data_IF_548178858298
#
_entry.id   IF_548178858298
#
_cell.length_a   1.000
_cell.length_b   1.000
_cell.length_c   1.000
_cell.angle_alpha   90.00
_cell.angle_beta   90.00
_cell.angle_gamma   90.00
#
_symmetry.space_group_name_H-M   'P 1'
#
loop_
_entity.id
_entity.type
_entity.pdbx_description
1 polymer ?
#
# COMPACT_ATOMS: atom_id res chain seq x y z
N UNK A 1 -21.08 13.06 12.39
CA UNK A 1 -19.81 13.09 12.22
C UNK A 1 -19.12 13.63 11.18
N UNK A 2 -17.63 14.88 10.85
CA UNK A 2 -17.51 15.47 9.89
C UNK A 2 -16.21 14.31 9.32
N UNK A 3 -16.67 14.40 7.52
CA UNK A 3 -15.38 13.68 6.49
C UNK A 3 -14.87 14.68 6.39
N UNK A 4 -13.59 14.72 7.49
CA UNK A 4 -12.09 15.76 7.31
C UNK A 4 -11.04 14.82 7.83
N UNK A 5 -9.77 15.46 7.58
CA UNK A 5 -8.78 14.81 7.72
C UNK A 5 -8.34 13.67 7.28
N UNK A 6 -7.50 12.54 8.15
CA UNK A 6 -6.92 11.55 7.74
C UNK A 6 -8.16 9.84 7.52
N UNK A 7 -8.28 9.56 6.75
CA UNK A 7 -9.12 8.31 5.91
C UNK A 7 -7.82 7.16 5.86
N UNK A 8 -8.30 6.34 6.88
CA UNK A 8 -6.93 5.37 6.22
C UNK A 8 -7.70 3.92 4.56
N UNK A 9 -7.08 4.04 3.87
CA UNK A 9 -7.65 3.17 2.69
C UNK A 9 -7.09 1.29 3.44
N UNK A 10 -7.50 1.01 3.67
CA UNK A 10 -7.32 -0.44 4.56
C UNK A 10 -7.05 -1.22 3.66
N UNK A 11 -6.29 -2.32 4.19
CA UNK A 11 -6.02 -2.93 3.18
C UNK A 11 -6.57 -4.78 3.90
N UNK A 12 -6.83 -5.51 3.07
CA UNK A 12 -7.82 -6.75 3.29
C UNK A 12 -6.55 -7.63 3.60
N UNK A 13 -6.20 -8.49 4.92
CA UNK A 13 -5.23 -9.31 5.33
C UNK A 13 -6.10 -10.65 4.99
N UNK A 14 -4.84 -11.73 4.48
CA UNK A 14 -5.42 -12.95 3.89
C UNK A 14 -4.66 -14.12 4.61
N UNK A 15 -5.38 -15.19 5.04
CA UNK A 15 -4.45 -16.29 5.43
C UNK A 15 -3.82 -16.80 4.48
N UNK A 16 -2.96 -18.06 4.70
CA UNK A 16 -2.36 -19.09 3.49
C UNK A 16 -3.17 -19.43 2.72
N UNK A 17 -4.40 -20.00 2.73
CA UNK A 17 -5.58 -20.70 1.97
C UNK A 17 -6.11 -19.33 1.31
N UNK A 18 -5.86 -18.33 1.47
CA UNK A 18 -6.53 -17.20 1.06
C UNK A 18 -7.71 -16.79 1.01
N UNK A 19 -7.83 -17.17 2.29
CA UNK A 19 -8.94 -17.14 3.30
C UNK A 19 -9.10 -15.13 3.53
N UNK A 20 -10.15 -14.22 3.91
CA UNK A 20 -9.85 -13.44 4.69
C UNK A 20 -9.01 -13.50 6.15
N UNK A 21 -8.08 -13.14 6.69
CA UNK A 21 -7.74 -13.34 8.19
C UNK A 21 -8.71 -12.32 9.15
N UNK A 22 -9.87 -12.67 9.46
CA UNK A 22 -10.84 -12.07 10.22
C UNK A 22 -10.26 -11.12 11.41
N UNK A 23 -9.01 -11.96 12.51
CA UNK A 23 -8.64 -11.68 13.49
C UNK A 23 -7.63 -10.49 12.84
N UNK A 24 -6.85 -10.94 11.96
CA UNK A 24 -6.35 -9.60 11.59
C UNK A 24 -6.64 -8.02 11.28
N UNK A 25 -8.00 -8.80 10.56
CA UNK A 25 -8.47 -7.52 9.75
C UNK A 25 -8.96 -6.27 11.09
N UNK A 26 -9.83 -7.19 11.79
CA UNK A 26 -10.21 -7.03 13.04
C UNK A 26 -9.14 -5.95 13.83
N UNK A 27 -8.32 -6.34 14.13
CA UNK A 27 -7.10 -5.81 15.23
C UNK A 27 -6.28 -4.70 14.43
N UNK A 28 -6.58 -4.54 13.10
CA UNK A 28 -5.90 -3.63 12.08
C UNK A 28 -7.24 -2.46 12.17
N UNK A 29 -7.93 -2.83 11.88
CA UNK A 29 -9.28 -1.84 12.06
C UNK A 29 -9.51 -1.05 13.48
N UNK A 30 -9.17 -1.68 14.43
CA UNK A 30 -9.22 -1.67 15.73
C UNK A 30 -7.68 -0.38 16.40
N UNK A 31 -6.76 -0.65 16.06
CA UNK A 31 -5.66 -0.38 16.18
C UNK A 31 -5.35 1.12 15.26
N UNK A 32 -6.05 1.24 14.42
CA UNK A 32 -6.71 2.45 12.97
C UNK A 32 -6.94 3.45 13.79
N UNK A 33 -8.63 2.92 14.55
CA UNK A 33 -9.23 3.93 15.79
C UNK A 33 -8.44 4.20 16.88
N UNK A 34 -7.98 3.83 17.39
CA UNK A 34 -6.98 3.81 18.75
C UNK A 34 -5.45 5.07 18.27
N UNK A 35 -5.27 4.77 17.03
CA UNK A 35 -4.29 5.65 16.92
C UNK A 35 -4.42 7.06 16.59
N UNK A 36 -5.98 7.13 16.26
CA UNK A 36 -6.53 8.81 16.09
C UNK A 36 -6.92 8.88 14.49
N UNK A 37 -7.19 7.97 13.47
CA UNK A 37 -7.41 8.45 11.85
C UNK A 37 -9.23 8.75 12.56
N UNK A 38 -9.23 9.47 11.44
CA UNK A 38 -10.54 10.58 11.12
C UNK A 38 -11.64 9.44 10.54
N UNK A 39 -11.29 8.71 9.81
CA UNK A 39 -12.16 7.59 9.19
C UNK A 39 -11.52 6.86 8.52
N UNK A 40 -12.26 5.19 8.55
CA UNK A 40 -11.62 4.39 7.71
C UNK A 40 -12.68 3.83 6.22
N UNK A 41 -12.31 3.59 5.28
CA UNK A 41 -11.92 3.10 4.00
C UNK A 41 -11.71 1.32 3.69
N UNK A 42 -12.77 0.81 4.24
CA UNK A 42 -12.65 -0.69 3.60
C UNK A 42 -13.17 -0.25 2.29
N UNK A 43 -12.59 -1.80 1.50
CA UNK A 43 -13.15 -2.39 0.13
C UNK A 43 -12.48 -1.24 -0.95
N UNK A 44 -11.33 -0.50 -0.65
CA UNK A 44 -11.09 0.21 -1.60
C UNK A 44 -10.06 -0.20 -2.28
N UNK A 45 -8.95 0.05 -3.41
CA UNK A 45 -8.02 -0.20 -3.96
C UNK A 45 -7.03 -0.80 -3.35
N UNK A 46 -6.56 -0.69 -2.28
CA UNK A 46 -5.78 -0.91 -0.95
C UNK A 46 -5.75 -2.47 -0.32
N UNK A 47 -7.42 -2.61 -0.55
CA UNK A 47 -8.10 -3.42 -0.08
C UNK A 47 -8.49 -4.58 -1.05
N UNK A 48 -7.84 -4.88 -2.39
CA UNK A 48 -7.30 -5.97 -3.04
C UNK A 48 -9.03 -6.35 -3.33
N UNK A 49 -10.06 -5.00 -3.76
CA UNK A 49 -11.54 -5.21 -4.25
C UNK A 49 -11.96 -5.82 -5.53
N UNK A 50 -10.87 -5.64 -6.33
CA UNK A 50 -10.74 -6.86 -7.36
C UNK A 50 -10.59 -8.33 -7.47
N UNK A 51 -10.27 -8.75 -5.99
CA UNK A 51 -9.77 -10.21 -6.14
C UNK A 51 -10.97 -10.39 -5.07
N UNK A 52 -11.45 -10.04 -4.36
CA UNK A 52 -12.56 -10.55 -3.26
C UNK A 52 -13.68 -10.66 -4.00
N UNK A 53 -14.35 -11.83 -3.43
CA UNK A 53 -15.81 -12.31 -4.03
C UNK A 53 -16.96 -11.41 -3.26
N UNK A 54 -18.27 -11.54 -3.79
CA UNK A 54 -19.34 -10.61 -3.37
C UNK A 54 -19.48 -10.87 -2.02
N UNK A 55 -19.59 -11.54 -1.62
CA UNK A 55 -19.89 -12.59 -0.37
C UNK A 55 -18.83 -11.67 0.99
N UNK A 56 -17.47 -11.56 0.51
CA UNK A 56 -15.97 -11.27 1.33
C UNK A 56 -16.10 -9.41 0.99
N UNK A 57 -16.42 -9.52 0.32
CA UNK A 57 -16.58 -7.46 -0.28
C UNK A 57 -17.21 -7.09 1.00
N UNK A 58 -18.49 -8.30 1.27
CA UNK A 58 -19.71 -7.40 2.70
C UNK A 58 -19.17 -7.33 3.72
N UNK A 59 -18.46 -8.90 3.88
CA UNK A 59 -17.78 -8.97 5.23
C UNK A 59 -17.12 -8.03 5.64
N UNK A 60 -16.18 -7.74 4.70
CA UNK A 60 -14.67 -7.06 5.07
C UNK A 60 -15.67 -5.32 5.31
N UNK A 61 -17.22 -5.16 5.06
CA UNK A 61 -17.93 -3.89 5.45
C UNK A 61 -18.39 -4.09 6.61
N UNK A 62 -18.63 -5.11 6.60
CA UNK A 62 -19.69 -5.69 7.79
C UNK A 62 -18.36 -5.61 9.19
N UNK A 63 -17.84 -6.69 9.17
CA UNK A 63 -16.44 -6.43 10.05
C UNK A 63 -15.89 -5.30 10.96
N UNK A 64 -15.64 -3.99 9.34
CA UNK A 64 -15.67 -2.57 9.75
C UNK A 64 -16.54 -1.86 10.23
N UNK A 65 -17.73 -2.04 10.04
CA UNK A 65 -18.42 -1.51 11.01
C UNK A 65 -18.71 -1.77 12.60
N UNK A 66 -18.87 -3.47 12.61
CA UNK A 66 -18.78 -4.01 13.80
C UNK A 66 -17.92 -3.14 14.64
N UNK A 67 -16.43 -3.53 14.29
CA UNK A 67 -15.16 -2.87 14.83
C UNK A 67 -15.66 -1.60 15.50
N UNK A 68 -15.62 -0.39 13.95
CA UNK A 68 -15.71 0.72 14.47
C UNK A 68 -16.77 1.24 14.95
N UNK A 69 -17.98 0.69 15.33
CA UNK A 69 -19.07 0.56 16.48
C UNK A 69 -19.66 1.85 16.81
N UNK A 70 -19.41 3.07 15.47
CA UNK A 70 -19.52 4.26 15.59
C UNK A 70 -18.67 5.33 15.70
N UNK A 71 -17.33 4.72 16.21
CA UNK A 71 -16.77 5.91 16.51
C UNK A 71 -15.84 6.38 15.65
N UNK A 72 -15.82 6.29 14.62
CA UNK A 72 -15.25 6.67 13.33
C UNK A 72 -16.34 6.48 12.46
N UNK A 73 -15.82 7.72 10.97
CA UNK A 73 -16.86 7.50 9.81
C UNK A 73 -16.41 6.20 8.85
N UNK A 74 -17.29 5.52 8.43
CA UNK A 74 -16.80 4.19 7.36
C UNK A 74 -17.26 4.80 6.26
N UNK A 75 -16.33 4.97 5.06
CA UNK A 75 -16.69 5.53 3.57
C UNK A 75 -16.32 4.11 2.48
N UNK A 76 -17.53 3.60 2.19
CA UNK A 76 -17.22 1.86 1.80
C UNK A 76 -16.52 1.60 0.16
N UNK A 77 -16.20 1.18 -0.14
CA UNK A 77 -15.91 0.99 -1.55
C UNK A 77 -16.57 0.43 -2.33
N UNK A 78 -17.43 1.07 -3.58
CA UNK A 78 -18.09 0.78 -4.34
C UNK A 78 -17.67 0.65 -5.53
N UNK A 79 -16.43 0.95 -5.94
CA UNK A 79 -16.43 0.80 -7.69
C UNK A 79 -16.82 -0.40 -8.70
N UNK A 80 -17.28 -0.20 -9.55
CA UNK A 80 -17.62 -1.03 -11.17
C UNK A 80 -16.92 0.12 -12.04
N UNK A 81 -16.51 -0.72 -13.05
CA UNK A 81 -16.41 -0.10 -14.20
C UNK A 81 -17.90 0.04 -15.40
N UNK A 82 -19.24 -0.75 -14.75
CA UNK A 82 -20.38 -1.08 -15.42
C UNK A 82 -21.48 -0.21 -14.34
N UNK A 83 -21.74 0.70 -14.96
CA UNK A 83 -22.80 1.75 -14.34
C UNK A 83 -24.07 0.83 -13.42
N UNK A 84 -24.73 -0.04 -14.20
CA UNK A 84 -25.52 -1.08 -13.96
C UNK A 84 -25.07 -2.05 -12.14
N UNK A 85 -23.89 -2.41 -12.36
CA UNK A 85 -23.12 -3.07 -10.71
C UNK A 85 -22.73 -2.01 -10.21
N UNK A 86 -22.22 -0.78 -10.77
CA UNK A 86 -22.32 0.08 -9.67
C UNK A 86 -22.53 0.67 -8.60
N UNK A 87 -24.16 0.77 -9.01
CA UNK A 87 -25.58 0.90 -8.95
C UNK A 87 -25.61 0.15 -7.61
N UNK A 88 -25.93 -1.45 -8.53
CA UNK A 88 -25.81 -2.22 -7.47
C UNK A 88 -25.27 -1.96 -5.67
N UNK A 89 -23.75 -2.51 -6.29
CA UNK A 89 -22.40 -2.39 -5.12
C UNK A 89 -23.44 -0.99 -4.22
N UNK A 90 -23.36 0.02 -5.38
CA UNK A 90 -23.43 1.49 -3.78
C UNK A 90 -25.13 1.23 -3.22
N UNK A 91 -26.15 0.81 -3.47
CA UNK A 91 -27.73 0.98 -3.04
C UNK A 91 -27.27 0.02 -1.96
N UNK A 92 -26.42 -1.70 -2.13
CA UNK A 92 -26.16 -2.64 -0.86
C UNK A 92 -25.28 -2.11 -0.10
N UNK A 93 -24.41 -1.31 0.02
CA UNK A 93 -23.08 -1.02 0.41
C UNK A 93 -23.86 0.52 1.15
N UNK A 94 -25.14 1.29 1.06
CA UNK A 94 -25.67 2.46 1.02
C UNK A 94 -26.94 1.11 2.17
N UNK A 95 -26.84 0.31 1.85
CA UNK A 95 -28.25 -0.32 2.55
C UNK A 95 -27.33 -0.59 4.56
N UNK A 96 -26.13 -0.83 4.41
CA UNK A 96 -25.76 -0.96 6.20
C UNK A 96 -25.70 0.40 6.86
N UNK A 97 -26.55 0.28 7.97
CA UNK A 97 -26.80 1.58 8.65
C UNK A 97 -25.28 2.51 9.46
N UNK A 98 -24.41 1.37 9.48
CA UNK A 98 -23.08 1.40 9.37
C UNK A 98 -22.14 2.26 8.57
N UNK A 99 -22.42 2.33 7.52
CA UNK A 99 -21.87 3.00 6.31
C UNK A 99 -22.35 4.59 6.19
N UNK A 100 -21.07 5.26 6.27
CA UNK A 100 -21.78 6.59 5.95
C UNK A 100 -21.40 7.36 5.05
N UNK A 101 -20.50 7.02 3.52
CA UNK A 101 -20.96 7.78 2.93
C UNK A 101 -20.02 5.88 1.70
N UNK A 102 -19.99 6.85 0.00
CA UNK A 102 -19.64 5.70 -0.84
C UNK A 102 -18.39 5.88 -1.19
N UNK A 103 -17.37 5.26 -1.74
CA UNK A 103 -16.31 5.80 -2.57
C UNK A 103 -16.14 4.87 -4.19
N UNK A 104 -16.70 5.53 -4.59
CA UNK A 104 -16.70 5.11 -6.45
C UNK A 104 -15.26 5.94 -7.30
N UNK A 105 -14.85 4.66 -7.82
CA UNK A 105 -14.21 5.72 -8.82
C UNK A 105 -14.42 5.33 -10.38
N UNK A 106 -13.53 6.40 -10.99
CA UNK A 106 -14.27 6.40 -12.88
C UNK A 106 -13.92 5.19 -12.69
N UNK A 107 -14.86 4.48 -14.12
CA UNK A 107 -14.50 3.29 -15.10
C UNK A 107 -13.28 2.80 -15.52
N UNK A 108 -13.04 1.83 -15.03
CA UNK A 108 -11.67 1.40 -15.42
C UNK A 108 -11.96 0.34 -16.04
N UNK A 109 -10.52 0.35 -17.46
CA UNK A 109 -10.35 -0.35 -18.65
C UNK A 109 -10.68 0.20 -19.49
N UNK A 110 -12.74 0.37 -19.76
CA UNK A 110 -13.31 0.81 -21.38
C UNK A 110 -12.79 2.04 -21.70
N UNK A 111 -12.84 3.09 -20.35
CA UNK A 111 -12.00 4.06 -20.69
C UNK A 111 -13.35 5.46 -21.49
N UNK A 112 -14.42 5.23 -20.47
CA UNK A 112 -15.46 6.01 -20.73
C UNK A 112 -14.79 7.94 -20.82
N UNK A 113 -16.22 8.75 -22.17
CA UNK A 113 -15.94 9.92 -22.07
C UNK A 113 -16.25 11.00 -21.22
N UNK A 114 -15.85 11.65 -20.94
CA UNK A 114 -16.55 12.97 -19.65
C UNK A 114 -17.91 12.89 -19.99
N UNK A 115 -18.56 12.67 -20.72
CA UNK A 115 -20.25 12.61 -20.43
C UNK A 115 -20.50 11.26 -20.29
N UNK A 116 -19.76 10.10 -20.36
CA UNK A 116 -19.78 8.83 -20.13
C UNK A 116 -19.24 9.20 -18.39
N UNK A 117 -18.54 9.51 -17.97
CA UNK A 117 -17.95 9.56 -16.56
C UNK A 117 -19.25 10.54 -15.68
N UNK A 118 -19.70 11.44 -16.03
CA UNK A 118 -21.20 12.19 -15.35
C UNK A 118 -22.14 11.35 -15.07
N UNK A 119 -22.79 10.70 -16.68
CA UNK A 119 -23.95 10.53 -16.33
C UNK A 119 -23.31 9.07 -15.73
N UNK A 120 -22.59 8.24 -15.78
CA UNK A 120 -21.97 7.63 -14.80
C UNK A 120 -22.35 7.73 -13.37
N UNK A 121 -21.85 8.66 -12.52
CA UNK A 121 -21.91 9.25 -11.76
C UNK A 121 -22.71 9.40 -10.80
N UNK A 122 -23.64 10.22 -11.50
CA UNK A 122 -24.89 10.91 -11.74
C UNK A 122 -25.82 10.02 -11.44
N UNK A 123 -25.95 8.69 -12.48
CA UNK A 123 -26.72 7.66 -12.22
C UNK A 123 -26.67 6.76 -10.78
N UNK A 124 -25.25 6.74 -10.57
CA UNK A 124 -24.72 6.08 -8.75
C UNK A 124 -25.73 7.19 -8.15
N UNK A 125 -25.32 8.40 -7.96
CA UNK A 125 -25.52 9.25 -6.89
C UNK A 125 -27.46 9.63 -7.08
N UNK A 126 -28.10 9.49 -8.14
CA UNK A 126 -29.70 9.47 -8.06
C UNK A 126 -30.50 8.24 -7.46
N UNK A 127 -29.14 7.22 -7.26
CA UNK A 127 -29.60 5.68 -6.61
C UNK A 127 -29.80 5.11 -5.26
N UNK A 128 -29.16 6.59 -4.34
CA UNK A 128 -28.67 5.68 -3.28
C UNK A 128 -29.18 7.56 -2.49
N UNK A 129 -29.40 7.59 -1.09
CA UNK A 129 -29.21 8.75 -0.28
C UNK A 129 -28.02 9.14 0.50
N UNK A 130 -27.29 8.29 0.88
CA UNK A 130 -26.23 7.98 1.58
C UNK A 130 -24.92 9.13 0.43
N UNK A 131 -24.17 9.74 0.94
CA UNK A 131 -22.97 10.68 0.78
C UNK A 131 -22.07 10.12 -0.12
N UNK A 132 -21.88 10.48 -1.74
CA UNK A 132 -20.63 9.86 -2.22
C UNK A 132 -19.34 10.90 -2.28
N UNK A 133 -18.33 10.15 -2.07
CA UNK A 133 -16.81 10.54 -2.34
C UNK A 133 -16.46 9.81 -3.93
N UNK A 134 -16.08 10.80 -5.03
CA UNK A 134 -15.75 10.31 -6.19
C UNK A 134 -13.95 10.04 -6.03
N UNK A 135 -13.82 9.49 -6.91
CA UNK A 135 -12.51 8.66 -6.54
C UNK A 135 -11.93 8.84 -8.32
N UNK A 136 -10.90 9.91 -8.21
CA UNK A 136 -10.20 10.00 -9.83
C UNK A 136 -8.85 9.31 -9.44
N UNK A 137 -8.34 8.51 -10.22
CA UNK A 137 -7.07 8.11 -10.44
C UNK A 137 -6.60 7.26 -11.51
N UNK A 138 -6.32 8.26 -12.64
CA UNK A 138 -6.44 7.89 -13.87
C UNK A 138 -5.01 6.80 -14.32
N UNK A 139 -4.13 6.96 -13.33
CA UNK A 139 -2.62 5.75 -13.56
C UNK A 139 -3.66 4.64 -13.16
N UNK A 140 -4.64 4.13 -12.60
CA UNK A 140 -5.13 2.67 -12.29
C UNK A 140 -6.54 2.59 -13.55
N UNK A 141 -7.12 3.56 -13.75
CA UNK A 141 -8.65 3.67 -14.81
C UNK A 141 -8.42 3.99 -16.41
N UNK A 142 -7.57 4.30 -16.34
CA UNK A 142 -6.85 5.02 -17.63
C UNK A 142 -8.15 6.31 -18.10
N UNK A 143 -8.68 6.44 -17.19
CA UNK A 143 -9.56 7.67 -17.87
C UNK A 143 -9.63 8.82 -16.47
N UNK A 144 -9.20 10.07 -17.05
CA UNK A 144 -9.12 11.31 -15.71
C UNK A 144 -10.81 11.60 -15.78
N UNK A 145 -11.22 12.24 -14.85
CA UNK A 145 -12.10 13.39 -14.69
C UNK A 145 -11.66 14.66 -14.80
N UNK A 146 -11.70 15.48 -15.69
CA UNK A 146 -11.48 17.19 -16.10
C UNK A 146 -12.32 17.62 -14.99
N UNK A 147 -11.75 18.91 -14.25
CA UNK A 147 -12.34 19.77 -13.63
C UNK A 147 -13.47 19.97 -14.04
N UNK A 148 -13.89 20.35 -15.12
CA UNK A 148 -15.06 20.98 -15.61
C UNK A 148 -16.27 19.64 -15.23
N UNK A 149 -15.83 18.60 -15.61
CA UNK A 149 -17.09 17.78 -15.05
C UNK A 149 -17.01 17.27 -13.83
N UNK A 150 -15.70 17.41 -12.74
CA UNK A 150 -15.99 17.82 -11.40
C UNK A 150 -17.11 18.88 -11.09
N UNK A 151 -16.81 19.79 -11.43
CA UNK A 151 -17.69 21.13 -11.05
C UNK A 151 -19.03 20.63 -11.27
N UNK A 152 -19.41 19.66 -12.68
CA UNK A 152 -21.03 19.64 -13.26
C UNK A 152 -21.20 18.47 -11.83
N UNK A 153 -20.52 17.75 -11.43
CA UNK A 153 -21.02 16.69 -10.11
C UNK A 153 -20.72 17.12 -9.01
N UNK A 154 -20.92 18.29 -8.54
CA UNK A 154 -20.33 19.15 -7.45
C UNK A 154 -21.70 19.43 -7.32
N UNK A 155 -22.27 19.55 -8.30
CA UNK A 155 -24.10 20.62 -8.22
C UNK A 155 -24.90 19.30 -7.92
N UNK A 156 -24.35 18.02 -8.08
CA UNK A 156 -25.23 16.68 -7.32
C UNK A 156 -25.47 17.05 -5.88
N UNK A 157 -26.54 16.66 -5.24
CA UNK A 157 -26.56 17.23 -3.78
C UNK A 157 -25.73 16.15 -2.62
N UNK A 158 -25.62 14.96 -3.60
CA UNK A 158 -25.30 13.86 -2.32
C UNK A 158 -23.40 13.49 -2.94
N UNK A 159 -23.24 13.88 -4.16
CA UNK A 159 -21.84 13.85 -4.41
C UNK A 159 -21.10 14.83 -3.61
N UNK A 160 -20.73 14.47 -2.54
CA UNK A 160 -19.70 15.90 -1.68
C UNK A 160 -18.26 15.58 -1.69
N UNK A 161 -17.66 15.23 -2.23
CA UNK A 161 -16.08 15.26 -2.56
C UNK A 161 -15.41 14.26 -3.84
N UNK A 162 -14.29 14.56 -3.81
CA UNK A 162 -13.40 13.62 -4.42
C UNK A 162 -12.14 13.28 -3.60
N UNK A 163 -11.76 12.29 -4.06
CA UNK A 163 -10.31 11.08 -3.68
C UNK A 163 -9.85 12.19 -5.22
N UNK A 164 -8.90 12.65 -4.97
CA UNK A 164 -7.59 13.28 -6.21
C UNK A 164 -6.74 12.45 -5.98
N UNK A 165 -6.56 11.50 -6.99
CA UNK A 165 -5.13 10.47 -6.88
C UNK A 165 -4.49 10.63 -8.52
N UNK A 166 -4.55 11.68 -9.09
CA UNK A 166 -3.96 12.07 -10.33
C UNK A 166 -2.62 12.44 -10.30
N UNK A 167 -1.83 12.67 -9.26
CA UNK A 167 -0.87 13.80 -8.93
C UNK A 167 -0.53 14.93 -9.33
N UNK A 168 -1.18 15.41 -10.03
CA UNK A 168 -1.48 16.74 -11.09
C UNK A 168 -1.47 17.85 -9.70
N UNK A 169 -1.09 18.27 -9.13
CA UNK A 169 -1.38 19.62 -8.22
C UNK A 169 -2.10 20.84 -9.22
N UNK A 170 -1.36 21.23 -10.57
CA UNK A 170 -2.60 22.12 -10.97
C UNK A 170 -3.87 21.80 -11.06
N UNK A 171 -4.28 20.37 -12.00
CA UNK A 171 -5.28 20.04 -11.92
C UNK A 171 -6.11 20.03 -10.50
N UNK A 172 -5.72 20.00 -9.28
CA UNK A 172 -6.52 19.75 -7.98
C UNK A 172 -6.40 21.44 -8.07
N UNK A 173 -5.28 22.22 -7.88
CA UNK A 173 -5.59 23.61 -7.53
C UNK A 173 -6.79 24.04 -8.77
N UNK A 174 -7.02 24.07 -10.04
CA UNK A 174 -8.05 24.45 -10.49
C UNK A 174 -9.63 23.42 -9.80
N UNK A 175 -9.45 22.27 -9.08
CA UNK A 175 -10.55 21.62 -8.87
C UNK A 175 -10.70 22.55 -7.68
N UNK A 176 -9.65 22.84 -6.81
CA UNK A 176 -10.53 23.52 -5.39
C UNK A 176 -10.83 24.63 -5.68
N UNK A 177 -10.79 25.51 -6.74
CA UNK A 177 -11.33 26.97 -7.59
C UNK A 177 -12.74 26.48 -8.09
N UNK A 178 -12.71 25.47 -8.88
CA UNK A 178 -13.95 25.54 -9.57
C UNK A 178 -15.71 25.05 -8.74
N UNK A 179 -14.97 23.58 -7.94
CA UNK A 179 -16.12 23.19 -6.94
C UNK A 179 -16.48 24.34 -5.64
N UNK A 180 -17.62 23.68 -5.26
CA UNK A 180 -18.57 24.96 -4.09
C UNK A 180 -17.38 24.68 -2.80
N UNK A 181 -17.54 25.19 -2.07
CA UNK A 181 -16.48 25.42 -0.76
C UNK A 181 -16.79 24.18 0.16
N UNK A 182 -18.30 23.88 0.09
CA UNK A 182 -18.48 22.30 0.99
C UNK A 182 -18.26 21.47 0.33
N UNK A 183 -17.63 21.14 -0.88
CA UNK A 183 -17.02 20.38 -1.84
C UNK A 183 -15.89 19.95 -1.01
N UNK A 184 -15.88 18.12 -0.92
CA UNK A 184 -14.52 17.80 -0.22
C UNK A 184 -13.49 17.47 -1.07
N UNK A 185 -12.13 18.24 -1.03
CA UNK A 185 -10.96 17.54 -1.98
C UNK A 185 -10.31 17.09 -1.15
N UNK A 186 -9.85 15.68 -1.38
CA UNK A 186 -9.17 14.70 -0.41
C UNK A 186 -8.10 14.25 -1.35
N UNK A 187 -7.32 14.57 -1.00
CA UNK A 187 -5.49 13.69 -1.41
C UNK A 187 -5.84 12.39 -1.85
N UNK A 188 -5.54 11.64 -2.85
CA UNK A 188 -5.00 10.49 -2.70
C UNK A 188 -3.84 9.81 -2.97
N UNK A 189 -2.99 10.85 -2.83
CA UNK A 189 -1.43 10.54 -2.78
C UNK A 189 -0.81 10.72 -1.80
N UNK A 190 -0.25 10.28 -0.85
CA UNK A 190 0.03 10.16 0.61
C UNK A 190 1.53 11.69 0.37
N UNK A 191 2.48 11.79 -0.53
CA UNK A 191 3.63 12.21 -0.67
C UNK A 191 2.77 13.77 -0.78
N UNK A 192 2.29 14.40 -1.51
CA UNK A 192 1.53 15.48 -1.81
C UNK A 192 0.29 16.34 -1.21
N UNK A 193 0.01 15.22 -0.17
CA UNK A 193 -0.51 15.75 1.03
C UNK A 193 -0.98 16.93 1.86
N UNK A 194 0.12 17.71 1.67
CA UNK A 194 0.71 18.96 2.54
C UNK A 194 0.11 20.23 1.48
N UNK A 195 0.83 20.24 0.06
CA UNK A 195 0.11 21.06 -1.21
C UNK A 195 -1.07 21.16 -0.76
N UNK A 196 -1.75 20.07 -1.30
CA UNK A 196 -3.18 19.57 -1.10
C UNK A 196 -4.48 20.45 -0.57
N UNK A 197 -3.70 20.37 0.94
CA UNK A 197 -4.52 20.66 2.25
C UNK A 197 -3.99 22.34 1.80
N UNK A 198 -2.95 22.70 1.51
CA UNK A 198 -2.62 24.27 1.31
C UNK A 198 -3.72 24.81 0.44
N UNK A 199 -4.28 24.23 -0.76
CA UNK A 199 -5.06 24.76 -1.42
C UNK A 199 -6.53 24.46 -1.22
N UNK A 200 -6.68 24.11 -0.34
CA UNK A 200 -8.12 24.01 0.35
C UNK A 200 -8.08 22.51 0.78
N UNK A 201 -7.94 21.63 0.19
CA UNK A 201 -8.12 20.24 0.38
C UNK A 201 -8.23 19.85 2.11
N UNK A 202 -9.26 19.21 1.88
CA UNK A 202 -10.18 18.14 3.76
C UNK A 202 -9.34 17.47 4.28
N UNK A 203 -8.16 16.92 3.89
CA UNK A 203 -7.60 16.15 4.08
C UNK A 203 -6.98 14.84 3.06
N UNK A 204 -6.79 13.61 3.41
CA UNK A 204 -6.40 12.46 2.60
C UNK A 204 -7.29 11.08 2.82
N UNK A 205 -7.00 10.58 1.96
CA UNK A 205 -7.08 8.92 1.89
C UNK A 205 -5.82 8.24 1.55
N UNK A 206 -5.08 7.83 2.59
CA UNK A 206 -4.07 7.17 2.49
C UNK A 206 -3.37 6.07 2.65
N UNK A 207 -2.33 5.65 2.18
CA UNK A 207 -2.22 4.44 2.27
C UNK A 207 -1.29 4.11 3.03
N UNK A 208 -0.16 4.97 3.31
CA UNK A 208 0.91 5.44 4.57
C UNK A 208 0.35 4.87 5.76
N UNK A 209 -1.03 5.17 6.39
CA UNK A 209 -1.74 5.14 7.32
C UNK A 209 -2.06 4.15 8.03
N UNK A 210 -1.73 3.13 6.85
CA UNK A 210 -1.81 1.55 7.57
C UNK A 210 -0.98 1.25 8.11
N UNK A 211 0.30 1.92 7.83
CA UNK A 211 1.54 1.48 8.54
C UNK A 211 1.95 2.51 9.79
N UNK A 212 1.31 3.68 9.48
CA UNK A 212 1.96 5.06 10.48
C UNK A 212 0.48 5.68 10.76
N UNK A 213 -0.55 5.38 11.45
CA UNK A 213 -2.04 6.19 11.25
C UNK A 213 -1.97 7.04 12.44
N UNK A 214 -1.01 6.99 13.65
CA UNK A 214 -0.86 8.24 14.25
C UNK A 214 -0.31 9.03 13.12
N UNK A 215 0.54 9.04 13.35
CA UNK A 215 1.70 10.41 12.19
C UNK A 215 0.67 10.72 10.81
N UNK A 216 0.32 9.66 10.42
CA UNK A 216 -0.47 10.24 9.49
C UNK A 216 -1.21 11.33 9.73
N UNK A 217 -2.34 11.13 10.58
CA UNK A 217 -3.41 11.61 11.43
C UNK A 217 -3.15 12.73 12.16
N UNK A 218 -1.70 12.80 12.96
CA UNK A 218 -1.20 14.29 13.49
C UNK A 218 -0.93 15.11 12.43
N UNK A 219 -0.41 14.69 10.86
CA UNK A 219 0.35 15.46 9.82
C UNK A 219 -0.81 16.35 9.56
N UNK A 220 -1.66 15.19 8.85
CA UNK A 220 -2.99 16.20 8.40
C UNK A 220 -3.79 17.05 9.07
N UNK A 221 -3.80 17.18 10.32
CA UNK A 221 -4.66 17.69 11.34
C UNK A 221 -3.75 18.71 11.85
N UNK A 222 -2.42 18.83 12.07
CA UNK A 222 -1.81 19.98 11.93
C UNK A 222 -1.82 20.52 10.84
N UNK A 223 -1.56 20.03 9.13
CA UNK A 223 -1.87 20.96 8.33
C UNK A 223 -3.30 21.51 8.31
N UNK A 224 -4.22 21.28 8.65
CA UNK A 224 -5.68 21.56 8.35
C UNK A 224 -5.62 22.56 9.78
N UNK A 225 -4.93 22.28 10.82
CA UNK A 225 -4.65 23.87 11.56
C UNK A 225 -3.55 24.63 11.40
N UNK A 226 -3.27 24.93 10.40
CA UNK A 226 -2.16 25.80 10.01
C UNK A 226 -0.80 25.36 10.82
N UNK A 227 -0.43 24.48 11.55
CA UNK A 227 0.70 23.75 11.98
C UNK A 227 1.62 23.67 10.72
N UNK A 228 2.06 24.47 10.69
CA UNK A 228 2.61 23.57 9.25
C UNK A 228 4.09 23.21 9.33
N UNK A 229 4.91 23.90 11.22
CA UNK A 229 5.97 23.20 11.15
C UNK A 229 6.03 21.73 11.61
N UNK A 230 4.96 21.60 12.02
CA UNK A 230 5.11 20.11 12.86
C UNK A 230 4.39 19.54 11.47
N UNK A 231 3.53 19.89 10.11
CA UNK A 231 2.93 18.62 9.48
C UNK A 231 4.41 18.73 8.81
N UNK A 232 5.17 19.90 8.06
CA UNK A 232 6.71 19.40 7.24
C UNK A 232 7.27 18.66 8.06
N UNK A 233 7.92 18.43 9.61
CA UNK A 233 8.82 17.82 10.00
C UNK A 233 7.92 16.40 10.33
N UNK A 234 7.06 16.15 10.04
CA UNK A 234 5.85 14.69 9.90
C UNK A 234 6.63 14.28 8.69
N UNK A 235 5.72 15.05 7.61
CA UNK A 235 6.14 14.80 6.26
C UNK A 235 7.07 14.29 5.56
N UNK A 236 8.75 15.61 5.89
CA UNK A 236 9.63 15.23 5.82
C UNK A 236 10.25 13.76 6.19
N UNK A 237 9.56 13.51 7.90
CA UNK A 237 10.29 12.48 8.12
C UNK A 237 9.72 11.03 7.71
N UNK A 238 8.47 11.18 7.36
CA UNK A 238 7.75 9.85 6.41
C UNK A 238 7.64 9.47 5.00
N UNK A 239 8.16 10.97 4.38
CA UNK A 239 8.14 10.65 3.07
C UNK A 239 8.84 9.53 2.08
N UNK A 240 9.80 8.92 2.96
CA UNK A 240 10.47 8.15 2.00
C UNK A 240 10.08 6.98 1.94
N UNK A 241 9.06 6.79 3.24
CA UNK A 241 8.23 5.41 3.55
C UNK A 241 6.65 6.01 2.99
N UNK A 242 6.19 7.12 2.61
CA UNK A 242 5.06 7.38 1.19
C UNK A 242 5.55 6.96 0.33
N UNK A 243 6.75 7.36 -0.55
CA UNK A 243 6.82 6.69 -1.75
C UNK A 243 7.27 5.45 -1.55
N UNK A 244 8.03 5.14 -0.76
CA UNK A 244 8.13 3.30 -0.96
C UNK A 244 7.32 2.40 -0.79
N UNK A 245 5.81 3.36 -0.66
CA UNK A 245 4.73 2.26 -0.90
C UNK A 245 4.22 2.31 -2.14
N UNK A 246 5.01 2.58 -3.19
CA UNK A 246 4.85 3.14 -4.62
C UNK A 246 6.26 2.56 -5.59
N UNK A 247 6.89 1.53 -4.58
CA UNK A 247 7.69 0.97 -5.12
C UNK A 247 7.82 -0.09 -6.32
N UNK A 248 6.46 -0.82 -6.36
CA UNK A 248 5.60 -1.59 -7.23
C UNK A 248 4.10 -1.31 -6.69
N UNK A 249 3.11 -1.45 -7.36
CA UNK A 249 2.01 -1.69 -7.07
C UNK A 249 1.39 -1.63 -5.83
N UNK A 250 0.48 -0.63 -5.58
CA UNK A 250 0.34 -1.00 -3.77
C UNK A 250 -1.00 -1.40 -4.14
N UNK A 251 -1.20 -2.58 -3.05
CA UNK A 251 -0.73 -2.71 -1.83
C UNK A 251 0.31 -3.82 -1.67
N UNK A 252 1.40 -4.14 -2.55
CA UNK A 252 2.29 -4.94 -2.30
C UNK A 252 3.13 -4.35 -1.29
N UNK A 253 3.75 -3.32 -1.45
CA UNK A 253 4.81 -2.95 -0.36
C UNK A 253 3.78 -2.72 0.69
N UNK A 254 2.74 -1.79 1.03
CA UNK A 254 1.95 -1.69 2.70
C UNK A 254 1.95 -2.89 3.28
N UNK A 255 1.51 -3.82 2.67
CA UNK A 255 1.33 -5.09 3.37
C UNK A 255 2.33 -5.46 3.49
N UNK A 256 3.87 -5.78 2.68
CA UNK A 256 4.78 -6.37 3.04
C UNK A 256 5.83 -5.58 4.24
N UNK A 257 5.23 -4.29 4.50
CA UNK A 257 5.79 -3.92 5.58
C UNK A 257 5.32 -4.30 6.97
N UNK A 258 3.62 -4.06 6.74
CA UNK A 258 2.38 -4.53 7.90
C UNK A 258 2.99 -6.11 8.57
N UNK A 259 3.12 -6.30 7.41
CA UNK A 259 4.18 -8.07 7.70
C UNK A 259 5.29 -8.35 8.61
N UNK A 260 6.24 -6.76 8.38
CA UNK A 260 7.27 -6.89 8.82
C UNK A 260 7.15 -6.91 10.35
N UNK A 261 6.09 -5.50 10.21
CA UNK A 261 5.32 -5.05 11.63
C UNK A 261 4.82 -6.26 12.59
N UNK A 262 4.28 -7.71 12.04
CA UNK A 262 3.82 -8.52 12.69
C UNK A 262 2.52 -8.42 12.90
N UNK A 263 1.78 -7.60 12.06
CA UNK A 263 0.48 -7.02 12.12
C UNK A 263 -0.38 -8.46 11.20
N UNK A 264 -0.06 -8.88 10.02
CA UNK A 264 -1.10 -9.63 9.11
C UNK A 264 0.41 -10.68 8.52
N UNK A 265 -0.47 -11.58 7.52
CA UNK A 265 0.37 -12.87 7.08
C UNK A 265 1.00 -11.72 5.55
N UNK A 266 1.92 -12.36 4.96
CA UNK A 266 2.16 -11.18 3.37
C UNK A 266 1.57 -12.25 3.00
N UNK A 267 0.37 -12.39 2.76
CA UNK A 267 -0.47 -13.18 1.54
C UNK A 267 -0.95 -11.82 0.61
N UNK A 268 -1.41 -12.60 -0.75
CA UNK A 268 -1.97 -11.54 -1.59
C UNK A 268 -2.78 -12.30 -2.35
N UNK A 269 -3.81 -12.09 -3.16
CA UNK A 269 -4.21 -12.86 -4.14
C UNK A 269 -4.02 -12.69 -5.74
N UNK A 270 -4.02 -13.70 -6.42
CA UNK A 270 -3.77 -13.15 -7.85
C UNK A 270 -4.60 -12.60 -8.67
N UNK A 271 -4.34 -11.48 -9.23
CA UNK A 271 -2.65 -11.39 -10.17
C UNK A 271 -1.42 -11.03 -9.46
N UNK A 272 -1.81 -10.13 -8.24
CA UNK A 272 -0.97 -9.42 -6.82
C UNK A 272 0.25 -10.81 -6.62
N UNK A 273 1.13 -10.22 -6.34
CA UNK A 273 2.62 -11.42 -5.92
C UNK A 273 3.28 -10.59 -5.05
N UNK A 274 3.56 -11.58 -4.34
CA UNK A 274 5.07 -10.57 -2.97
C UNK A 274 5.87 -10.13 -4.00
N UNK A 275 6.03 -9.05 -3.22
CA UNK A 275 7.61 -7.87 -3.64
C UNK A 275 8.87 -8.45 -4.18
N UNK A 276 9.19 -7.62 -5.71
CA UNK A 276 10.68 -8.40 -5.78
C UNK A 276 11.66 -8.51 -4.76
N UNK A 277 12.53 -9.38 -4.65
CA UNK A 277 13.52 -9.21 -3.62
C UNK A 277 14.47 -7.69 -2.98
N UNK A 278 14.44 -7.17 -4.82
CA UNK A 278 15.83 -6.20 -4.57
C UNK A 278 14.67 -5.19 -3.71
N UNK A 279 13.86 -4.42 -4.49
CA UNK A 279 12.53 -3.68 -3.84
C UNK A 279 11.86 -3.85 -2.80
N UNK A 280 11.87 -5.13 -2.22
CA UNK A 280 11.74 -5.70 -0.76
C UNK A 280 12.43 -5.27 0.16
N UNK A 281 13.78 -5.86 -0.05
CA UNK A 281 15.34 -4.70 0.83
C UNK A 281 15.38 -3.37 0.91
N UNK A 282 14.72 -2.47 -0.26
CA UNK A 282 14.67 -1.31 -0.47
C UNK A 282 13.85 -0.54 0.90
N UNK A 283 12.60 -1.45 0.53
CA UNK A 283 11.50 -1.07 1.38
C UNK A 283 11.34 -1.76 3.11
N UNK A 284 12.59 -2.67 3.39
CA UNK A 284 12.81 -2.68 4.54
C UNK A 284 13.45 -2.25 5.34
N UNK A 285 14.23 -1.62 4.23
CA UNK A 285 15.64 -0.35 5.03
C UNK A 285 14.89 0.77 4.94
N UNK A 286 14.09 1.79 4.33
CA UNK A 286 13.03 2.36 4.76
C UNK A 286 12.14 2.14 5.63
N UNK A 287 11.33 1.02 6.06
CA UNK A 287 10.79 0.77 7.29
C UNK A 287 11.64 0.82 8.47
N UNK A 288 12.58 0.35 8.46
CA UNK A 288 13.49 0.29 9.51
C UNK A 288 14.40 2.02 9.91
N UNK A 289 14.28 2.46 9.06
CA UNK A 289 15.12 4.28 9.34
C UNK A 289 13.40 4.68 9.72
N UNK A 290 12.31 4.53 9.05
CA UNK A 290 10.92 4.94 9.93
C UNK A 290 10.59 4.57 11.24
N UNK A 291 11.45 4.15 11.70
CA UNK A 291 11.29 3.39 13.48
C UNK A 291 10.05 2.29 12.64
N UNK A 292 9.21 1.48 11.96
CA UNK A 292 8.39 0.68 12.23
C UNK A 292 8.87 -0.60 12.16
N UNK A 293 9.96 -0.88 11.78
CA UNK A 293 10.50 -2.52 12.28
C UNK A 293 12.12 -2.10 13.15
N UNK A 294 12.32 -3.61 13.57
CA UNK A 294 13.68 -3.00 15.07
C UNK A 294 14.70 -3.36 14.04
N UNK A 295 16.28 -2.66 14.03
CA UNK A 295 17.36 -2.67 13.02
C UNK A 295 17.49 -4.20 13.76
N UNK A 296 17.87 -4.62 12.32
CA UNK A 296 18.69 -6.39 12.67
C UNK A 296 19.62 -5.80 13.50
N UNK A 297 19.41 -6.84 14.67
CA UNK A 297 20.43 -6.83 15.50
C UNK A 297 21.92 -6.62 14.59
N UNK A 298 23.14 -5.23 14.47
CA UNK A 298 23.97 -5.26 13.92
C UNK A 298 24.71 -6.79 14.43
N UNK A 299 25.25 -7.53 13.19
CA UNK A 299 25.54 -8.90 13.66
C UNK A 299 26.77 -8.50 14.62
N UNK A 300 26.91 -9.06 15.43
CA UNK A 300 27.94 -8.62 16.29
C UNK A 300 29.46 -8.77 15.78
N UNK A 301 30.52 -8.79 16.46
CA UNK A 301 31.93 -9.30 16.01
C UNK A 301 31.54 -10.78 16.17
N UNK A 302 30.64 -11.67 16.16
CA UNK A 302 30.68 -12.89 15.83
C UNK A 302 31.34 -13.38 14.79
N UNK A 303 32.36 -13.96 14.42
CA UNK A 303 33.55 -14.15 13.53
C UNK A 303 32.69 -14.02 11.92
N UNK A 304 33.31 -12.98 11.04
CA UNK A 304 32.58 -12.72 9.81
C UNK A 304 33.20 -14.22 9.04
N UNK A 305 32.63 -15.05 8.91
CA UNK A 305 32.66 -16.52 8.00
C UNK A 305 32.39 -15.98 6.51
N UNK A 306 33.39 -17.10 6.17
CA UNK A 306 32.87 -16.89 4.49
C UNK A 306 32.71 -18.48 4.47
N UNK A 307 31.48 -18.41 2.61
CA UNK A 307 31.10 -19.50 2.33
C UNK A 307 31.47 -19.27 0.58
N UNK A 308 31.83 -20.74 0.28
CA UNK A 308 31.72 -21.07 -1.49
C UNK A 308 30.62 -21.30 -1.67
N UNK A 309 29.99 -21.23 -2.46
CA UNK A 309 28.48 -21.48 -3.31
C UNK A 309 28.96 -22.27 -4.74
N UNK A 310 29.15 -23.58 -5.14
CA UNK A 310 29.46 -24.05 -5.98
C UNK A 310 27.97 -24.63 -6.50
N UNK A 311 27.20 -23.88 -7.98
CA UNK A 311 26.71 -24.52 -8.48
C UNK A 311 26.39 -25.28 -9.88
N UNK A 312 26.05 -26.12 -10.39
CA UNK A 312 26.31 -27.11 -11.24
C UNK A 312 24.63 -26.91 -12.21
N UNK A 313 23.88 -25.79 -12.09
CA UNK A 313 22.56 -25.95 -12.95
C UNK A 313 23.33 -25.25 -14.18
N UNK A 314 24.56 -24.40 -14.13
CA UNK A 314 24.32 -22.82 -15.04
C UNK A 314 25.44 -23.03 -15.95
N UNK A 315 25.50 -24.34 -16.52
CA UNK A 315 26.65 -24.04 -17.33
C UNK A 315 28.43 -24.76 -16.87
N UNK A 316 29.27 -23.77 -17.08
CA UNK A 316 30.49 -24.16 -17.24
C UNK A 316 30.42 -24.26 -15.24
N UNK A 317 30.90 -24.89 -14.45
CA UNK A 317 31.53 -25.43 -12.81
C UNK A 317 31.41 -23.22 -12.80
N UNK A 318 30.58 -23.12 -11.67
CA UNK A 318 30.90 -21.38 -11.40
C UNK A 318 30.83 -21.67 -10.11
N UNK A 319 31.84 -21.18 -9.53
CA UNK A 319 31.78 -20.69 -7.87
C UNK A 319 31.37 -19.16 -7.82
N UNK A 320 30.86 -18.93 -6.26
CA UNK A 320 30.76 -17.28 -6.22
C UNK A 320 31.01 -16.91 -4.60
N UNK A 321 32.00 -16.57 -4.30
CA UNK A 321 32.15 -16.37 -2.54
C UNK A 321 31.23 -15.34 -2.12
N UNK A 322 30.67 -15.37 -0.56
CA UNK A 322 30.03 -15.50 0.50
C UNK A 322 30.51 -14.86 1.64
N UNK A 323 29.81 -13.38 2.43
CA UNK A 323 30.04 -13.46 4.02
C UNK A 323 28.74 -14.30 4.57
N UNK A 324 28.53 -14.91 5.21
CA UNK A 324 28.01 -15.68 6.15
C UNK A 324 26.57 -14.34 6.16
N UNK A 325 26.58 -12.83 6.14
CA UNK A 325 25.40 -12.69 6.43
C UNK A 325 25.07 -11.96 4.96
N UNK A 326 25.51 -12.27 4.25
CA UNK A 326 24.95 -11.87 2.64
C UNK A 326 23.30 -12.69 2.55
N UNK A 327 22.70 -11.65 2.25
CA UNK A 327 21.14 -11.64 2.40
C UNK A 327 20.68 -10.83 0.69
N UNK A 328 22.01 -11.26 -0.49
CA UNK A 328 21.78 -10.48 -1.94
C UNK A 328 21.23 -11.76 -3.05
N UNK A 329 22.35 -12.98 -2.34
CA UNK A 329 22.87 -14.07 -3.53
C UNK A 329 21.47 -15.08 -3.13
N UNK A 330 20.66 -15.82 -4.45
CA UNK A 330 19.49 -16.22 -4.19
C UNK A 330 19.56 -18.39 -3.63
N UNK A 331 20.41 -18.46 -3.40
CA UNK A 331 20.77 -20.45 -3.08
C UNK A 331 21.07 -20.55 -1.40
N UNK A 332 20.91 -19.11 -0.54
CA UNK A 332 21.19 -19.62 0.97
C UNK A 332 21.96 -18.61 1.48
N UNK A 333 20.96 -17.75 2.35
CA UNK A 333 21.70 -17.27 3.76
C UNK A 333 22.89 -18.00 4.60
N UNK A 334 24.35 -17.63 4.66
CA UNK A 334 25.42 -18.34 4.87
C UNK A 334 25.47 -19.91 5.36
N UNK A 335 24.70 -20.84 4.41
CA UNK A 335 24.30 -22.08 5.36
C UNK A 335 25.44 -22.72 5.66
N UNK A 336 25.37 -23.85 6.74
CA UNK A 336 26.46 -24.56 6.45
C UNK A 336 26.76 -25.61 5.64
N UNK A 337 28.37 -26.00 5.51
CA UNK A 337 28.41 -27.13 4.66
C UNK A 337 27.49 -28.72 4.18
N UNK A 338 27.40 -28.73 3.26
CA UNK A 338 26.30 -29.50 2.36
C UNK A 338 25.83 -29.49 0.84
N UNK A 339 25.29 -30.47 0.79
CA UNK A 339 24.10 -30.28 -0.58
C UNK A 339 22.68 -29.93 -0.64
N UNK A 340 22.36 -29.06 -1.23
CA UNK A 340 21.30 -28.88 -1.69
C UNK A 340 20.45 -28.91 -2.62
N UNK A 341 19.05 -29.85 -2.58
CA UNK A 341 17.89 -30.05 -3.42
C UNK A 341 18.33 -29.70 -4.76
N UNK A 342 18.90 -28.44 -5.05
CA UNK A 342 19.04 -27.53 -7.10
C UNK A 342 20.56 -28.14 -6.83
N UNK A 343 21.04 -28.86 -6.69
CA UNK A 343 22.33 -29.71 -7.03
C UNK A 343 23.52 -28.27 -6.96
N UNK A 344 23.66 -28.11 -5.63
CA UNK A 344 24.54 -26.88 -5.77
C UNK A 344 25.31 -27.45 -4.26
N UNK A 345 26.23 -26.92 -3.75
CA UNK A 345 27.48 -27.27 -2.59
C UNK A 345 27.46 -26.09 -2.26
N UNK A 346 27.77 -26.02 -0.59
CA UNK A 346 28.39 -25.25 0.33
C UNK A 346 29.74 -25.55 0.57
N UNK A 347 30.95 -25.24 0.70
CA UNK A 347 31.96 -25.47 1.05
C UNK A 347 31.78 -23.94 2.29
N UNK A 348 32.89 -24.79 3.48
CA UNK A 348 33.39 -23.73 4.63
C UNK A 348 32.49 -24.05 5.95
N UNK A 349 32.23 -23.60 7.11
CA UNK A 349 32.44 -21.90 6.71
C UNK A 349 33.98 -21.89 6.97
N UNK A 350 34.65 -20.59 6.41
CA UNK A 350 36.07 -20.25 6.56
C UNK A 350 35.88 -19.04 7.35
N UNK A 351 37.47 -18.95 8.42
CA UNK A 351 37.28 -17.89 9.06
C UNK A 351 37.48 -16.44 8.54
N UNK A 352 38.50 -16.52 7.46
CA UNK A 352 39.03 -15.40 6.38
C UNK A 352 38.29 -15.78 4.74
N UNK A 353 38.82 -14.02 4.46
CA UNK A 353 38.15 -14.10 3.01
C UNK A 353 39.81 -14.75 2.12
N UNK A 354 40.85 -15.12 2.77
CA UNK A 354 41.75 -15.89 2.21
C UNK A 354 41.62 -16.93 2.44
N UNK A 355 41.48 -17.69 3.31
CA UNK A 355 41.13 -19.33 3.16
C UNK A 355 39.73 -19.37 2.23
N UNK A 356 38.28 -18.99 2.56
CA UNK A 356 37.75 -19.04 1.40
C UNK A 356 38.33 -18.93 -0.12
N UNK A 357 39.43 -18.16 -0.41
CA UNK A 357 39.43 -18.18 -1.87
C UNK A 357 40.77 -18.87 -1.96
N UNK A 358 41.48 -19.79 -1.25
CA UNK A 358 42.26 -20.39 -1.06
C UNK A 358 41.18 -21.79 -1.57
N UNK A 359 40.38 -22.08 -0.96
CA UNK A 359 39.82 -23.50 -0.85
C UNK A 359 38.55 -23.34 -2.17
N UNK A 360 38.87 -22.21 -3.18
CA UNK A 360 38.31 -22.04 -4.31
C UNK A 360 39.07 -22.37 -5.32
N UNK A 361 40.39 -22.31 -4.73
CA UNK A 361 41.35 -22.41 -5.90
C UNK A 361 41.38 -24.51 -6.41
N UNK A 362 41.10 -24.66 -4.49
CA UNK A 362 41.50 -26.32 -5.04
C UNK A 362 40.26 -26.94 -5.62
N UNK A 363 38.84 -26.25 -5.94
CA UNK A 363 37.57 -26.86 -6.13
C UNK A 363 38.20 -27.64 -7.53
N UNK A 364 37.83 -28.79 -8.14
CA UNK A 364 37.68 -29.49 -9.41
C UNK A 364 36.94 -28.89 -10.00
N UNK A 365 37.71 -28.64 -11.83
CA UNK A 365 36.60 -28.88 -12.90
C UNK A 365 35.94 -27.32 -13.06
N UNK A 366 36.07 -26.47 -11.99
CA UNK A 366 35.56 -25.22 -11.56
C UNK A 366 36.05 -24.10 -12.90
N UNK A 367 35.45 -23.67 -13.65
CA UNK A 367 35.98 -22.54 -14.93
C UNK A 367 35.64 -20.72 -14.16
N UNK A 368 34.48 -20.65 -13.67
CA UNK A 368 34.22 -19.32 -13.45
C UNK A 368 34.83 -19.19 -11.73
N UNK A 369 35.56 -18.43 -11.26
CA UNK A 369 35.41 -17.91 -9.91
C UNK A 369 34.82 -16.67 -9.87
N UNK A 370 33.64 -15.78 -8.78
CA UNK A 370 33.74 -14.90 -8.69
C UNK A 370 33.11 -14.80 -7.26
N UNK A 371 33.22 -12.67 -6.85
CA UNK A 371 32.69 -12.95 -5.31
C UNK A 371 31.33 -12.13 -5.53
N UNK A 372 30.30 -12.70 -4.51
CA UNK A 372 29.36 -12.00 -4.77
C UNK A 372 30.13 -10.37 -4.12
N UNK A 373 28.79 -9.66 -3.89
CA UNK A 373 28.94 -7.95 -3.73
C UNK A 373 28.71 -7.73 -2.12
N UNK A 374 28.50 -8.49 -1.51
CA UNK A 374 28.74 -8.74 0.07
C UNK A 374 30.32 -8.65 0.53
N UNK A 375 31.23 -9.36 -0.54
CA UNK A 375 32.52 -9.65 0.01
C UNK A 375 32.90 -8.09 -0.61
#
# INVERSE_FOLDING_TARGET
MQLRGCGTALVTPFRQDGAIDDTALRNLIAWQIESGVDFLVPCGTTGETPTLTHDEWLYVIDVTIEVAANRVPIVAGATSNSTHEAVAKAKEAAARPGVNAILTATPYYNKPTQEGQYRHFRTIAESIEKPIILYNVPGRTGANIEPATLARLAEVPNIIGVKEASGNIAQIAEICNAVPEHFLVFSGDDAITLPVISLGGAGIISVASNEIPREMAEMTRAALNNDWETARRLHKKYLPLMQANFLESNPLPVKAVLAMMGKLEEIYRLPLLPMRRDTRSKLQKIATEAGLIARPAAVGPGAVEFYVYENWLAGPHKIVLHRSSCGQCNSGKGRPAGHDANHARWHGPFATLSEAREASHHIPGVLIRSECKCI
#
